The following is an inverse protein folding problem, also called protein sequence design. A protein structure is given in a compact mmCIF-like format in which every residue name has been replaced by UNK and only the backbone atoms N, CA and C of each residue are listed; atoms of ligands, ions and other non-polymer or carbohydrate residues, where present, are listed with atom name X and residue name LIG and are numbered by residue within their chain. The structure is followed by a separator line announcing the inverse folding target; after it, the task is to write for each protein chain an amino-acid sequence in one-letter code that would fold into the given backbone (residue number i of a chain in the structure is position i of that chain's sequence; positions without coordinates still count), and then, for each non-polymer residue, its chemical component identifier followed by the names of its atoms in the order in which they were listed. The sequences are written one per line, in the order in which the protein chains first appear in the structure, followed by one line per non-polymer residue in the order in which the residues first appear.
data_IF_728539831287
#
_entry.id   IF_728539831287
#
_cell.length_a   1.000
_cell.length_b   1.000
_cell.length_c   1.000
_cell.angle_alpha   90.00
_cell.angle_beta   90.00
_cell.angle_gamma   90.00
#
_symmetry.space_group_name_H-M   'P 1'
#
loop_
_entity.id
_entity.type
_entity.pdbx_description
1 polymer ?
#
# COMPACT_ATOMS: atom_id res chain seq x y z
N UNK A 1 3.45 -4.20 -7.06
CA UNK A 1 4.98 -3.51 -6.78
C UNK A 1 4.26 -2.70 -5.65
N UNK A 2 4.79 -2.32 -4.62
CA UNK A 2 3.88 -1.97 -3.61
C UNK A 2 4.17 -0.18 -3.83
N UNK A 3 3.63 -0.22 -4.95
CA UNK A 3 2.80 1.21 -5.74
C UNK A 3 2.40 2.67 -5.20
N UNK A 4 2.08 2.30 -3.93
CA UNK A 4 1.24 3.46 -3.10
C UNK A 4 2.79 3.35 -2.54
N UNK A 5 3.59 2.85 -1.57
CA UNK A 5 4.69 3.59 -0.92
C UNK A 5 5.38 4.07 -1.65
N UNK A 6 5.82 3.33 -2.45
CA UNK A 6 6.62 4.38 -3.83
C UNK A 6 6.86 5.44 -4.40
N UNK A 7 5.22 5.56 -4.50
CA UNK A 7 4.69 6.71 -5.52
C UNK A 7 4.41 8.06 -4.15
N UNK A 8 4.24 7.60 -2.94
CA UNK A 8 4.00 9.05 -1.50
C UNK A 8 5.51 8.84 -1.46
N UNK A 9 6.44 8.58 -1.40
CA UNK A 9 7.98 8.35 -1.21
C UNK A 9 8.42 9.69 -2.28
N UNK A 10 8.08 9.42 -3.94
CA UNK A 10 8.77 10.18 -5.05
C UNK A 10 7.57 11.52 -5.12
N UNK A 11 6.42 11.06 -3.99
CA UNK A 11 5.48 12.84 -3.81
C UNK A 11 6.22 13.38 -2.88
N UNK A 12 6.93 12.60 -1.38
CA UNK A 12 7.73 13.88 -0.85
C UNK A 12 9.06 14.30 -1.43
N UNK A 13 9.46 13.72 -2.44
CA UNK A 13 10.34 14.90 -3.61
C UNK A 13 11.95 13.73 -3.07
N UNK A 14 11.60 12.89 -3.16
CA UNK A 14 12.98 11.45 -3.02
C UNK A 14 12.60 11.04 -4.61
N UNK A 15 14.10 10.81 -4.97
CA UNK A 15 13.87 10.09 -5.89
C UNK A 15 13.79 8.31 -5.91
N UNK A 16 13.53 7.89 -7.26
CA UNK A 16 12.85 6.40 -7.54
C UNK A 16 14.04 5.13 -6.96
N UNK A 17 15.17 5.52 -7.80
CA UNK A 17 16.24 4.85 -7.28
C UNK A 17 17.49 5.37 -6.15
N UNK A 18 16.73 5.87 -5.19
CA UNK A 18 17.07 6.06 -4.01
C UNK A 18 16.40 5.50 -2.73
N UNK A 19 15.08 4.96 -3.09
CA UNK A 19 14.34 4.42 -2.65
C UNK A 19 14.84 3.42 -1.75
N UNK A 20 14.95 2.43 -2.29
CA UNK A 20 15.70 1.14 -1.79
C UNK A 20 16.61 1.13 -0.66
N UNK A 21 17.86 2.45 -1.08
CA UNK A 21 18.97 2.68 -0.06
C UNK A 21 18.46 3.60 1.14
N UNK A 22 17.16 4.94 1.40
CA UNK A 22 16.63 4.88 1.79
C UNK A 22 16.11 3.93 2.99
N UNK A 23 15.35 3.55 2.56
CA UNK A 23 14.61 1.91 3.50
C UNK A 23 15.54 1.35 4.03
N UNK A 24 16.76 0.55 3.36
CA UNK A 24 17.48 -0.19 3.92
C UNK A 24 18.42 0.18 5.18
N UNK A 25 18.66 1.40 4.90
CA UNK A 25 18.87 2.60 6.12
C UNK A 25 18.41 2.61 7.26
N UNK A 26 17.27 2.96 7.06
CA UNK A 26 16.15 3.17 7.89
C UNK A 26 15.57 2.05 8.67
N UNK A 27 15.83 0.78 7.89
CA UNK A 27 15.28 -0.33 8.57
C UNK A 27 16.26 -1.05 9.22
N UNK A 28 17.49 -0.64 8.75
CA UNK A 28 19.36 -1.24 9.10
C UNK A 28 19.18 -2.62 8.80
N UNK A 29 18.48 -2.76 7.31
CA UNK A 29 18.94 -4.00 6.27
C UNK A 29 19.76 -3.77 4.98
N UNK A 30 20.05 -4.75 4.22
CA UNK A 30 20.27 -4.45 3.05
C UNK A 30 19.33 -4.23 2.08
N UNK A 31 19.65 -3.20 0.58
CA UNK A 31 19.08 -2.74 -0.09
C UNK A 31 18.26 -3.65 -0.88
N UNK A 32 19.44 -5.05 -0.91
CA UNK A 32 18.64 -6.59 -1.97
C UNK A 32 17.25 -6.60 -0.77
N UNK A 33 17.10 -6.75 0.46
CA UNK A 33 15.79 -7.26 1.12
C UNK A 33 15.04 -6.18 1.05
N UNK A 34 15.05 -4.84 0.91
CA UNK A 34 14.31 -3.75 0.81
C UNK A 34 13.73 -4.70 -0.95
N UNK A 35 14.48 -4.21 -1.63
CA UNK A 35 14.16 -4.37 -3.17
C UNK A 35 13.37 -5.84 -3.34
N UNK A 36 13.43 -6.98 -2.45
CA UNK A 36 12.71 -8.43 -2.49
C UNK A 36 11.24 -7.71 -2.36
N UNK A 37 11.21 -7.03 -0.80
CA UNK A 37 9.66 -6.71 -0.12
C UNK A 37 9.33 -5.70 -1.40
N UNK A 38 9.88 -4.70 -1.99
CA UNK A 38 8.90 -3.78 -2.96
C UNK A 38 8.84 -4.44 -4.11
N UNK A 39 9.34 -5.61 -4.61
CA UNK A 39 9.12 -6.89 -5.40
C UNK A 39 7.97 -7.67 -4.76
N UNK A 40 6.84 -7.61 -3.80
CA UNK A 40 6.35 -8.36 -3.66
C UNK A 40 6.85 -9.66 -3.03
N UNK A 41 8.47 -10.03 -3.14
CA UNK A 41 8.79 -11.42 -2.58
C UNK A 41 9.24 -11.59 -1.66
N UNK A 42 9.33 -10.86 -0.84
CA UNK A 42 9.01 -11.00 0.98
C UNK A 42 8.01 -9.37 1.38
N UNK A 43 7.10 -9.71 2.51
CA UNK A 43 6.50 -8.72 3.36
C UNK A 43 7.56 -8.28 4.35
N UNK A 44 6.69 -6.78 4.36
CA UNK A 44 7.29 -5.76 5.66
C UNK A 44 6.38 -6.02 6.63
N UNK A 45 7.31 -6.05 7.65
CA UNK A 45 6.70 -7.06 9.50
C UNK A 45 6.12 -5.51 10.05
N UNK A 46 4.88 -5.95 10.79
CA UNK A 46 3.90 -4.48 11.45
C UNK A 46 5.01 -3.63 11.83
N UNK A 47 6.35 -3.88 12.63
CA UNK A 47 7.26 -2.99 13.20
C UNK A 47 8.02 -1.98 11.83
N UNK A 48 8.46 -2.46 10.83
CA UNK A 48 8.75 -1.68 9.66
C UNK A 48 7.87 -1.07 9.31
N UNK A 49 6.48 -1.29 8.99
CA UNK A 49 5.43 -0.37 8.29
C UNK A 49 5.27 0.55 9.00
N UNK A 50 5.19 0.63 10.45
CA UNK A 50 5.25 1.34 10.90
C UNK A 50 6.00 2.73 11.57
N UNK A 51 7.70 2.40 11.49
CA UNK A 51 8.66 2.85 11.70
C UNK A 51 8.78 3.53 10.15
N UNK A 52 8.33 3.34 8.82
CA UNK A 52 8.47 3.81 7.58
C UNK A 52 7.02 4.87 7.66
N UNK A 53 6.08 4.32 8.38
CA UNK A 53 5.42 5.55 8.59
C UNK A 53 5.37 6.58 9.23
N UNK A 54 6.54 6.40 10.75
CA UNK A 54 6.83 7.55 11.25
C UNK A 54 7.48 8.35 10.38
N UNK A 55 8.47 7.69 10.23
CA UNK A 55 10.39 8.36 10.23
C UNK A 55 9.81 9.04 8.42
N UNK A 56 9.12 8.53 7.72
CA UNK A 56 9.27 9.23 5.99
C UNK A 56 7.60 10.20 5.75
N UNK A 57 6.58 9.93 6.78
CA UNK A 57 5.80 10.56 6.52
C UNK A 57 4.94 11.19 8.01
N UNK A 58 5.75 10.72 9.07
CA UNK A 58 5.36 11.71 9.86
C UNK A 58 3.81 10.98 10.55
N UNK A 59 3.83 9.84 10.44
CA UNK A 59 2.44 8.73 10.72
C UNK A 59 1.29 9.61 10.30
N UNK A 60 1.27 10.35 9.08
CA UNK A 60 0.13 11.05 8.26
C UNK A 60 -0.53 10.39 7.37
N UNK A 61 0.08 9.19 7.26
CA UNK A 61 -0.51 7.98 5.96
C UNK A 61 -1.57 6.97 6.27
N UNK A 62 -2.18 6.43 5.89
CA UNK A 62 -3.01 5.42 6.08
C UNK A 62 -2.02 4.08 5.96
N UNK A 63 -1.82 3.17 7.18
CA UNK A 63 -0.57 2.17 6.42
C UNK A 63 -1.20 1.31 5.61
N UNK A 64 -2.55 0.94 5.72
CA UNK A 64 -3.17 0.11 5.18
C UNK A 64 -3.69 0.61 3.54
N UNK A 65 -3.15 1.65 3.92
CA UNK A 65 -3.08 2.46 1.59
C UNK A 65 -2.04 2.43 1.50
N UNK A 66 -0.89 2.22 2.09
CA UNK A 66 0.89 2.53 1.72
C UNK A 66 1.08 1.05 1.20
N UNK A 67 0.66 -0.10 1.96
CA UNK A 67 1.39 -1.35 1.99
C UNK A 67 -0.02 -2.57 1.42
N UNK A 68 -0.89 -1.81 0.69
CA UNK A 68 -1.80 -2.50 0.00
C UNK A 68 -1.43 -3.07 -1.35
N UNK A 69 -1.54 -4.18 -1.43
CA UNK A 69 -1.15 -4.87 -3.14
C UNK A 69 -2.18 -4.45 -3.84
N UNK A 70 -1.81 -3.71 -5.14
CA UNK A 70 -2.68 -3.17 -6.04
C UNK A 70 -3.30 -4.88 -6.47
N UNK A 71 -4.55 -5.26 -6.11
CA UNK A 71 -5.71 -6.43 -7.02
C UNK A 71 -4.91 -5.91 -8.40
N UNK A 72 -4.35 -6.94 -9.34
CA UNK A 72 -4.67 -6.80 -10.40
C UNK A 72 -6.02 -6.84 -10.68
N UNK A 73 -6.82 -5.79 -11.22
CA UNK A 73 -7.83 -5.36 -11.42
C UNK A 73 -8.29 -6.27 -12.15
N UNK A 74 -8.57 -7.96 -12.28
CA UNK A 74 -9.72 -8.77 -12.70
C UNK A 74 -10.75 -8.90 -11.49
N UNK A 75 -10.95 -7.60 -11.26
CA UNK A 75 -12.09 -7.30 -10.61
C UNK A 75 -13.68 -8.20 -11.34
N UNK A 76 -13.49 -9.13 -11.45
CA UNK A 76 -14.67 -10.04 -12.54
C UNK A 76 -16.36 -9.06 -11.44
N UNK A 77 -16.71 -8.16 -12.10
CA UNK A 77 -17.94 -7.65 -11.40
C UNK A 77 -18.78 -8.58 -12.00
N UNK A 78 -19.30 -9.61 -11.14
CA UNK A 78 -20.48 -10.87 -11.73
C UNK A 78 -21.49 -9.73 -11.54
N UNK A 79 -22.08 -9.15 -12.67
CA UNK A 79 -23.23 -8.19 -12.42
C UNK A 79 -24.58 -9.39 -11.88
N UNK A 80 -24.71 -10.15 -11.72
CA UNK A 80 -24.98 -11.30 -11.01
C UNK A 80 -25.94 -10.85 -9.76
N UNK A 81 -25.22 -9.45 -8.99
CA UNK A 81 -26.20 -9.13 -7.80
C UNK A 81 -26.85 -7.53 -7.57
N UNK A 82 -27.41 -7.76 -8.95
CA UNK A 82 -28.72 -6.65 -9.08
C UNK A 82 -29.79 -7.11 -9.10
N UNK A 83 -30.10 -8.12 -7.97
CA UNK A 83 -31.97 -8.54 -8.03
C UNK A 83 -32.16 -7.33 -7.46
N UNK A 84 -33.15 -6.76 -8.17
CA UNK A 84 -34.17 -5.59 -8.23
C UNK A 84 -35.02 -6.09 -7.28
N UNK A 85 -34.79 -6.07 -5.58
CA UNK A 85 -35.39 -6.08 -4.62
C UNK A 85 -36.36 -4.65 -4.46
N UNK A 86 -38.03 -4.91 -4.93
CA UNK A 86 -38.78 -3.90 -5.00
C UNK A 86 -39.14 -2.67 -4.09
N UNK A 87 -39.30 -1.65 -3.95
CA UNK A 87 -38.98 -0.71 -2.95
C UNK A 87 -40.61 -0.94 -1.92
N UNK A 88 -40.31 -1.14 -0.72
CA UNK A 88 -40.90 -0.80 0.44
C UNK A 88 -41.45 0.29 0.30
N UNK A 89 -42.76 -0.30 0.56
CA UNK A 89 -44.18 1.04 1.15
C UNK A 89 -43.93 1.62 2.24
N UNK A 90 -43.02 2.70 2.20
CA UNK A 90 -43.58 4.06 3.29
C UNK A 90 -44.98 4.00 3.88
N UNK A 91 -44.50 4.32 5.47
CA UNK A 91 -45.80 4.81 6.28
C UNK A 91 -47.04 3.95 6.31
N UNK A 92 -47.67 3.64 7.62
CA UNK A 92 -48.11 3.48 8.47
C UNK A 92 -48.23 3.84 9.92
#
# INVERSE_FOLDING_TARGET
MYNNLVNEIVKKGYKTEEIAHILANLLNCSEEIIENKLKHVGEFTFQEVIKINSEIFNNEMDIKYLFTEEQDNEATYHDDIIQKSKPSKWWI
#
